data_IF_849565821651
#
_entry.id   IF_849565821651
#
_cell.length_a   1.000
_cell.length_b   1.000
_cell.length_c   1.000
_cell.angle_alpha   90.00
_cell.angle_beta   90.00
_cell.angle_gamma   90.00
#
_symmetry.space_group_name_H-M   'P 1'
#
loop_
_entity.id
_entity.type
_entity.pdbx_description
1 polymer ?
#
# COMPACT_ATOMS: atom_id res chain seq x y z
N UNK A 1 8.91 -8.33 -30.52
CA UNK A 1 9.23 -7.72 -29.04
C UNK A 1 9.72 -8.34 -28.20
N UNK A 2 10.57 -7.83 -27.13
CA UNK A 2 10.77 -8.73 -26.11
C UNK A 2 9.89 -8.80 -25.55
N UNK A 3 10.08 -10.04 -24.30
CA UNK A 3 9.01 -10.61 -23.05
C UNK A 3 9.42 -9.71 -21.99
N UNK A 4 8.55 -9.20 -21.79
CA UNK A 4 8.29 -8.05 -20.44
C UNK A 4 8.18 -9.06 -19.14
N UNK A 5 7.30 -10.09 -19.42
CA UNK A 5 6.58 -10.59 -18.20
C UNK A 5 7.95 -11.06 -17.30
N UNK A 6 7.47 -10.82 -15.95
CA UNK A 6 8.07 -11.42 -14.83
C UNK A 6 7.47 -12.38 -13.51
N UNK A 7 7.93 -13.35 -13.31
CA UNK A 7 7.89 -14.08 -12.35
C UNK A 7 7.89 -13.63 -10.89
N UNK A 8 7.14 -12.84 -10.29
CA UNK A 8 6.91 -12.63 -9.18
C UNK A 8 6.19 -12.82 -7.80
N UNK A 9 6.76 -13.37 -6.55
CA UNK A 9 5.91 -13.79 -5.67
C UNK A 9 4.90 -15.14 -5.99
N UNK A 10 5.46 -15.56 -6.82
CA UNK A 10 4.68 -17.02 -7.29
C UNK A 10 3.22 -16.66 -8.44
N UNK A 11 3.33 -14.74 -9.15
CA UNK A 11 2.67 -14.44 -9.80
C UNK A 11 3.38 -14.11 -11.18
N UNK A 12 2.96 -14.73 -12.43
CA UNK A 12 3.14 -13.86 -13.45
C UNK A 12 2.80 -12.22 -13.81
N UNK A 13 3.02 -11.32 -13.75
CA UNK A 13 2.76 -10.07 -14.36
C UNK A 13 3.62 -9.78 -15.90
N UNK A 14 2.51 -8.55 -15.90
CA UNK A 14 2.91 -8.50 -17.73
C UNK A 14 4.06 -7.68 -17.59
N UNK A 15 4.99 -6.92 -17.02
CA UNK A 15 5.92 -6.38 -16.83
C UNK A 15 6.11 -6.20 -15.28
N UNK A 16 7.89 -5.63 -15.42
CA UNK A 16 8.46 -5.14 -14.23
C UNK A 16 8.20 -4.41 -14.07
N UNK A 17 7.63 -3.53 -14.04
CA UNK A 17 6.51 -1.93 -13.67
C UNK A 17 5.69 -2.26 -12.81
N UNK A 18 5.65 -1.49 -11.56
CA UNK A 18 4.31 -1.52 -10.47
C UNK A 18 4.42 0.06 -10.36
N UNK A 19 3.02 0.07 -10.87
CA UNK A 19 2.41 1.59 -9.87
C UNK A 19 2.57 1.95 -8.62
N UNK A 20 3.11 2.63 -8.14
CA UNK A 20 3.49 3.10 -6.74
C UNK A 20 2.14 3.64 -5.98
N UNK A 21 2.09 3.25 -4.38
CA UNK A 21 0.94 3.88 -3.93
C UNK A 21 1.02 4.81 -3.42
N UNK A 22 -0.07 5.83 -3.69
CA UNK A 22 0.22 7.26 -3.24
C UNK A 22 0.35 8.12 -4.99
N UNK A 23 0.61 7.46 -5.96
CA UNK A 23 0.76 8.08 -7.06
C UNK A 23 0.55 8.01 -7.78
N UNK A 24 -0.66 6.94 -8.11
CA UNK A 24 -1.66 6.69 -9.33
C UNK A 24 -3.06 6.00 -8.83
N UNK A 25 -3.62 6.82 -7.71
CA UNK A 25 -4.76 6.76 -7.35
C UNK A 25 -5.38 5.37 -6.89
N UNK A 26 -6.61 4.52 -7.38
CA UNK A 26 -6.75 3.32 -7.60
C UNK A 26 -6.49 2.36 -9.37
N UNK A 27 -5.88 3.37 -9.71
CA UNK A 27 -5.63 3.26 -11.26
C UNK A 27 -6.91 3.52 -12.48
N UNK A 28 -8.55 3.27 -12.46
CA UNK A 28 -9.03 3.51 -13.51
C UNK A 28 -9.45 4.64 -13.56
N UNK A 29 -8.72 5.65 -13.18
CA UNK A 29 -8.67 7.06 -13.44
C UNK A 29 -7.55 7.24 -14.61
N UNK A 30 -7.08 6.41 -15.07
CA UNK A 30 -5.87 6.71 -15.93
C UNK A 30 -5.97 5.74 -17.21
N UNK A 31 -7.31 4.74 -17.10
CA UNK A 31 -7.66 4.28 -18.17
C UNK A 31 -7.68 4.72 -18.94
N UNK A 32 -7.96 6.16 -19.66
CA UNK A 32 -8.50 6.74 -20.32
C UNK A 32 -7.24 7.51 -21.15
N UNK A 33 -6.03 7.02 -20.65
CA UNK A 33 -4.68 7.66 -20.96
C UNK A 33 -4.07 6.35 -21.84
N UNK A 34 -3.58 5.64 -20.52
CA UNK A 34 -2.53 4.66 -20.65
C UNK A 34 -3.74 3.42 -21.04
N UNK A 35 -2.80 2.29 -21.50
CA UNK A 35 -3.27 0.77 -21.39
C UNK A 35 -2.92 0.04 -20.19
N UNK A 36 -3.23 -0.03 -18.87
CA UNK A 36 -3.02 -0.16 -17.56
C UNK A 36 -2.44 -1.33 -17.79
N UNK A 37 -2.64 -2.66 -19.04
CA UNK A 37 -2.68 -3.76 -18.78
C UNK A 37 -0.86 -4.41 -19.07
N UNK A 38 -0.18 -3.25 -19.66
CA UNK A 38 1.23 -3.21 -19.84
C UNK A 38 2.04 -3.04 -18.18
N UNK A 39 1.46 -2.37 -17.40
CA UNK A 39 1.78 -2.73 -15.88
C UNK A 39 1.44 -3.93 -15.50
N UNK A 40 2.92 -4.60 -14.68
CA UNK A 40 3.17 -5.61 -13.82
C UNK A 40 1.87 -5.73 -12.85
N UNK A 41 1.61 -4.25 -12.24
CA UNK A 41 0.18 -4.68 -11.05
C UNK A 41 0.11 -2.91 -10.40
N UNK A 42 -0.94 -2.51 -10.04
CA UNK A 42 -1.07 -1.27 -9.29
C UNK A 42 -1.60 -1.36 -8.01
N UNK A 43 -0.47 -0.70 -7.28
CA UNK A 43 -0.36 -0.38 -5.73
C UNK A 43 -1.13 0.66 -5.44
N UNK A 44 -2.66 0.55 -5.06
CA UNK A 44 -3.98 1.99 -4.37
C UNK A 44 -2.80 2.54 -3.44
N UNK A 45 -3.81 3.73 -3.57
CA UNK A 45 -4.02 4.66 -2.54
C UNK A 45 -4.24 3.78 -1.27
N UNK A 46 -2.96 4.17 -0.38
CA UNK A 46 -2.75 3.72 1.09
C UNK A 46 -3.75 3.86 2.03
N UNK A 47 -4.36 2.57 2.40
CA UNK A 47 -5.54 2.48 3.51
C UNK A 47 -5.52 2.38 4.74
N UNK A 48 -6.50 2.88 5.73
CA UNK A 48 -6.49 2.53 6.86
C UNK A 48 -7.59 1.92 7.08
N UNK A 49 -7.88 0.74 8.41
CA UNK A 49 -8.90 -0.03 8.42
C UNK A 49 -10.28 1.04 8.45
N UNK A 50 -10.35 2.04 8.86
CA UNK A 50 -11.53 2.57 9.59
C UNK A 50 -11.56 4.60 8.15
N UNK A 51 -10.42 4.17 7.42
CA UNK A 51 -10.42 5.16 6.60
C UNK A 51 -10.09 6.33 7.38
N UNK A 52 -9.55 7.62 6.74
CA UNK A 52 -9.12 8.87 7.47
C UNK A 52 -9.25 10.10 6.36
N UNK A 53 -10.10 11.21 7.13
CA UNK A 53 -9.86 12.44 6.15
C UNK A 53 -8.63 13.10 5.52
N UNK A 54 -8.11 12.65 6.36
CA UNK A 54 -6.65 13.77 5.84
C UNK A 54 -6.13 14.83 6.45
N UNK A 55 -5.52 15.75 6.43
CA UNK A 55 -5.11 16.94 7.12
C UNK A 55 -6.22 18.10 6.80
N UNK A 56 -6.28 18.83 7.85
CA UNK A 56 -7.06 20.31 7.36
C UNK A 56 -6.65 21.36 6.71
N UNK A 57 -6.88 22.21 6.22
CA UNK A 57 -6.67 22.91 5.67
C UNK A 57 -6.00 23.09 4.50
N UNK A 58 -4.68 24.28 3.94
CA UNK A 58 -3.81 23.36 2.52
C UNK A 58 -2.87 22.29 2.98
N UNK A 59 -2.82 21.92 1.75
CA UNK A 59 -2.57 20.28 1.91
C UNK A 59 -1.14 20.24 0.33
N UNK A 60 -1.59 21.31 -0.70
CA UNK A 60 -0.53 21.43 -1.56
C UNK A 60 -0.01 22.47 -1.72
N UNK A 61 1.76 23.01 -1.41
CA UNK A 61 1.90 24.01 -2.21
C UNK A 61 2.51 24.26 -3.11
N UNK A 62 2.97 24.72 -4.11
CA UNK A 62 3.80 25.04 -5.25
C UNK A 62 5.39 25.46 -5.36
N UNK A 63 5.89 24.74 -5.24
CA UNK A 63 7.72 25.82 -5.15
C UNK A 63 8.00 26.37 -6.11
N UNK A 64 9.15 26.84 -6.52
CA UNK A 64 9.43 27.30 -7.57
C UNK A 64 10.08 25.66 -8.51
N UNK A 65 10.84 24.81 -7.69
CA UNK A 65 11.41 23.73 -8.18
C UNK A 65 10.53 22.24 -7.72
N UNK A 66 9.32 22.27 -7.35
CA UNK A 66 8.67 21.46 -6.92
C UNK A 66 7.34 21.32 -5.98
N UNK A 67 6.60 20.39 -6.01
CA UNK A 67 5.57 20.32 -4.66
C UNK A 67 6.05 19.90 -3.26
N UNK A 68 5.10 20.76 -2.47
CA UNK A 68 5.55 19.83 -1.01
C UNK A 68 3.74 19.55 -0.96
N UNK A 69 3.91 18.81 0.50
CA UNK A 69 1.97 18.04 0.43
C UNK A 69 2.36 17.72 1.90
N UNK A 70 1.09 18.14 2.40
CA UNK A 70 1.06 16.94 3.80
C UNK A 70 -0.90 16.36 3.59
N UNK A 71 -1.17 15.37 2.89
CA UNK A 71 -2.39 15.02 2.73
C UNK A 71 -2.78 14.43 3.86
N UNK A 72 -1.98 13.55 4.72
CA UNK A 72 -2.48 13.11 6.22
C UNK A 72 -3.13 12.04 5.81
N UNK A 73 -2.78 11.27 4.77
CA UNK A 73 -3.09 9.89 4.46
C UNK A 73 -4.79 9.39 4.38
N UNK A 74 -5.13 10.87 3.78
CA UNK A 74 -6.40 10.66 3.14
C UNK A 74 -6.91 9.23 2.24
N UNK A 75 -7.94 8.54 2.89
CA UNK A 75 -8.36 7.23 2.31
C UNK A 75 -9.87 6.88 3.18
N UNK A 76 -10.54 6.29 2.14
CA UNK A 76 -11.83 5.55 2.25
C UNK A 76 -11.77 4.94 3.39
N UNK A 77 -10.66 3.97 3.40
CA UNK A 77 -10.92 2.71 4.43
C UNK A 77 -11.39 1.46 4.04
N UNK A 78 -10.55 0.58 4.66
CA UNK A 78 -10.70 -0.76 3.98
C UNK A 78 -12.34 -0.92 3.23
N UNK A 79 -13.35 -1.06 4.19
CA UNK A 79 -14.54 -1.45 3.71
C UNK A 79 -15.06 -0.94 2.35
N UNK A 80 -15.45 0.88 2.25
CA UNK A 80 -15.31 1.39 1.29
C UNK A 80 -14.53 0.84 -0.01
N UNK A 81 -13.42 1.23 0.15
CA UNK A 81 -12.56 0.31 -0.97
C UNK A 81 -12.89 -0.94 -1.64
N UNK A 82 -12.98 -1.99 -0.52
CA UNK A 82 -13.76 -3.40 -0.83
C UNK A 82 -14.63 -3.41 -2.07
N UNK A 83 -16.10 -2.04 -1.55
CA UNK A 83 -16.89 -2.30 -2.04
C UNK A 83 -17.16 -1.33 -3.41
N UNK A 84 -16.31 -0.17 -3.42
CA UNK A 84 -16.36 0.64 -4.16
C UNK A 84 -15.46 0.80 -5.63
N UNK A 85 -13.88 0.59 -4.82
CA UNK A 85 -12.69 1.14 -5.30
C UNK A 85 -12.40 -0.02 -6.22
N UNK A 86 -12.30 -1.62 -5.84
CA UNK A 86 -11.52 -3.09 -6.04
C UNK A 86 -12.10 -3.64 -6.97
N UNK A 87 -13.70 -3.39 -7.45
CA UNK A 87 -14.14 -3.95 -8.04
C UNK A 87 -13.86 -3.17 -9.53
N UNK A 88 -13.47 -1.99 -9.26
CA UNK A 88 -12.84 -0.87 -10.77
C UNK A 88 -11.48 -1.17 -10.99
N UNK A 89 -11.30 -1.85 -10.02
CA UNK A 89 -9.73 -1.50 -10.20
C UNK A 89 -9.03 -3.07 -10.61
N UNK A 90 -10.11 -4.00 -10.62
CA UNK A 90 -10.17 -5.30 -11.05
C UNK A 90 -10.56 -5.26 -12.88
N UNK A 91 -11.27 -4.51 -13.06
CA UNK A 91 -10.89 -4.01 -14.34
C UNK A 91 -9.83 -3.21 -15.55
N UNK A 92 -8.77 -2.94 -14.65
CA UNK A 92 -7.63 -2.68 -15.09
C UNK A 92 -6.87 -3.58 -15.99
N UNK A 93 -7.30 -4.59 -15.67
CA UNK A 93 -6.44 -6.20 -16.05
C UNK A 93 -4.76 -6.30 -15.89
N UNK A 94 -4.40 -5.68 -15.00
CA UNK A 94 -3.50 -5.55 -14.69
C UNK A 94 -3.46 -6.47 -12.76
N UNK A 95 -2.30 -6.86 -12.28
CA UNK A 95 -2.52 -7.25 -10.81
C UNK A 95 -2.82 -6.09 -9.55
N UNK A 96 -3.90 -6.29 -8.95
CA UNK A 96 -4.40 -5.31 -8.31
C UNK A 96 -3.37 -5.71 -6.57
N UNK A 97 -2.60 -4.68 -6.29
CA UNK A 97 -2.11 -4.43 -5.23
C UNK A 97 -2.27 -3.57 -4.34
N UNK A 98 -2.92 -3.50 -2.53
CA UNK A 98 -3.66 -2.65 -1.71
C UNK A 98 -2.62 -2.93 -0.65
N UNK A 99 -2.14 -1.74 -0.98
CA UNK A 99 -1.44 -0.66 0.43
C UNK A 99 -2.19 -0.61 1.58
N UNK A 100 -2.32 -1.07 2.21
CA UNK A 100 -2.43 -0.73 4.18
C UNK A 100 -1.27 -0.79 5.39
N UNK A 101 -1.74 0.03 5.47
CA UNK A 101 -1.13 0.86 7.02
C UNK A 101 -2.10 1.11 7.80
N UNK A 102 -2.29 0.27 9.28
CA UNK A 102 -3.21 0.51 10.34
C UNK A 102 -2.41 1.46 11.50
N UNK A 103 -2.96 1.83 12.69
CA UNK A 103 -2.04 2.33 13.29
C UNK A 103 -1.78 1.41 14.82
N UNK A 104 -2.73 0.22 14.59
CA UNK A 104 -1.87 -0.75 15.76
C UNK A 104 -2.36 -1.91 14.79
N UNK A 105 -1.24 -3.21 15.57
CA UNK A 105 -1.48 -4.59 15.28
C UNK A 105 -2.38 -4.83 15.13
N UNK A 106 -3.63 -4.82 15.67
CA UNK A 106 -5.24 -4.95 15.35
C UNK A 106 -5.68 -4.85 14.27
N UNK A 107 -5.54 -3.33 14.03
CA UNK A 107 -5.95 -2.54 12.81
C UNK A 107 -5.41 -3.39 11.67
N UNK A 108 -3.75 -3.73 11.71
CA UNK A 108 -3.62 -4.24 10.05
C UNK A 108 -3.99 -5.35 10.44
N UNK A 109 -4.00 -6.75 11.15
CA UNK A 109 -4.59 -7.70 10.87
C UNK A 109 -5.87 -7.88 10.41
N UNK A 110 -7.14 -7.14 11.35
CA UNK A 110 -8.59 -6.84 10.63
C UNK A 110 -8.36 -6.93 9.36
N UNK A 111 -7.99 -5.49 8.49
CA UNK A 111 -8.04 -4.81 7.65
C UNK A 111 -7.50 -6.10 6.78
N UNK A 112 -6.05 -6.83 6.92
CA UNK A 112 -5.91 -7.60 6.31
C UNK A 112 -6.45 -8.83 5.96
N UNK A 113 -7.34 -9.67 6.58
CA UNK A 113 -8.55 -10.37 6.78
C UNK A 113 -9.51 -10.05 5.97
N UNK A 114 -10.11 -8.88 6.01
CA UNK A 114 -10.88 -8.32 5.15
C UNK A 114 -10.83 -8.02 3.51
N UNK A 115 -9.45 -7.70 3.68
CA UNK A 115 -8.66 -7.68 2.44
C UNK A 115 -8.57 -8.86 1.17
N UNK A 116 -8.20 -10.06 2.24
CA UNK A 116 -7.60 -11.17 1.68
C UNK A 116 -9.11 -12.04 1.11
N UNK A 117 -9.89 -11.74 1.94
CA UNK A 117 -11.25 -12.51 1.44
C UNK A 117 -12.24 -11.78 0.22
N UNK A 118 -11.75 -10.45 0.22
CA UNK A 118 -12.03 -9.72 -0.82
C UNK A 118 -11.53 -9.97 -1.88
N UNK A 119 -10.26 -11.25 -1.94
CA UNK A 119 -9.64 -11.31 -3.19
C UNK A 119 -8.80 -10.45 -3.73
N UNK A 120 -8.00 -9.98 -3.35
CA UNK A 120 -6.86 -8.43 -3.43
C UNK A 120 -6.04 -9.89 -4.06
N UNK A 121 -4.92 -8.89 -5.10
CA UNK A 121 -3.19 -10.16 -5.58
C UNK A 121 -2.50 -10.16 -4.72
N UNK A 122 -2.34 -9.06 -4.42
CA UNK A 122 -0.83 -8.73 -3.41
C UNK A 122 -1.32 -7.68 -2.36
N UNK A 123 -0.94 -7.98 -1.26
CA UNK A 123 -0.64 -7.27 0.36
C UNK A 123 0.24 -5.94 0.14
N UNK A 124 0.44 -5.49 0.41
CA UNK A 124 1.58 -4.35 0.59
C UNK A 124 1.55 -3.37 2.04
N UNK A 125 2.11 -4.62 2.65
CA UNK A 125 2.21 -3.73 4.06
C UNK A 125 2.82 -1.95 4.34
N UNK A 126 1.95 -1.20 4.54
CA UNK A 126 2.85 0.09 4.94
C UNK A 126 3.46 0.49 6.16
N UNK A 127 4.35 -0.04 6.80
CA UNK A 127 5.17 0.27 7.99
C UNK A 127 5.86 1.66 7.69
N UNK A 128 5.83 2.65 6.94
CA UNK A 128 6.49 3.96 6.18
C UNK A 128 5.62 5.10 6.82
N UNK A 129 4.67 4.91 7.63
CA UNK A 129 4.00 5.91 8.01
C UNK A 129 4.21 6.56 9.09
N UNK A 130 4.74 7.69 9.82
CA UNK A 130 5.42 8.17 10.71
C UNK A 130 4.38 8.89 11.95
N UNK A 131 2.74 8.56 11.33
CA UNK A 131 1.35 9.53 11.94
C UNK A 131 1.37 8.62 13.25
N UNK A 132 2.53 9.08 14.37
CA UNK A 132 1.84 8.43 15.17
C UNK A 132 1.76 9.65 16.59
N UNK A 133 0.58 10.16 16.22
CA UNK A 133 -0.14 11.01 17.17
C UNK A 133 -1.37 10.87 17.60
N UNK A 134 -0.86 9.83 18.58
CA UNK A 134 -1.29 9.15 20.02
C UNK A 134 -1.36 7.80 20.27
N UNK A 135 0.14 7.50 20.51
CA UNK A 135 0.92 6.55 21.80
C UNK A 135 1.01 5.38 20.24
N UNK A 136 0.72 5.76 19.17
CA UNK A 136 1.08 4.40 17.86
C UNK A 136 2.27 4.15 18.26
N UNK A 137 2.81 2.96 17.63
CA UNK A 137 4.12 2.10 17.53
C UNK A 137 4.60 2.95 16.13
N UNK A 138 5.62 3.25 16.03
CA UNK A 138 6.11 4.10 14.46
C UNK A 138 6.64 2.73 13.77
N UNK A 139 6.02 1.80 13.55
CA UNK A 139 6.95 0.09 12.97
C UNK A 139 7.64 0.29 12.41
N UNK A 140 7.90 1.40 11.66
CA UNK A 140 8.63 1.60 10.57
C UNK A 140 10.35 1.97 11.09
N UNK A 141 10.47 2.63 12.32
CA UNK A 141 11.78 3.21 12.99
C UNK A 141 12.18 2.16 13.29
N UNK A 142 11.76 0.98 14.01
CA UNK A 142 12.98 -0.02 14.58
C UNK A 142 12.58 -1.90 14.24
N UNK A 143 13.39 -2.28 14.24
CA UNK A 143 13.50 -3.81 13.05
C UNK A 143 12.46 -4.12 14.16
N UNK A 144 12.83 -4.68 15.92
CA UNK A 144 11.87 -5.79 16.53
C UNK A 144 10.56 -4.90 16.21
N UNK A 145 9.90 -3.86 15.88
CA UNK A 145 8.66 -2.87 15.97
C UNK A 145 8.28 -3.58 14.84
N UNK A 146 8.75 -3.76 13.72
CA UNK A 146 8.60 -4.26 12.56
C UNK A 146 8.03 -5.58 12.07
N UNK A 147 9.13 -6.16 13.25
CA UNK A 147 8.97 -8.09 13.37
C UNK A 147 7.44 -8.29 13.80
N UNK A 148 7.44 -7.65 14.79
CA UNK A 148 5.94 -7.83 15.46
C UNK A 148 4.77 -7.54 14.68
N UNK A 149 4.67 -6.64 13.96
CA UNK A 149 3.03 -6.53 13.15
C UNK A 149 3.49 -7.16 12.00
N UNK A 150 4.53 -7.46 11.23
CA UNK A 150 4.75 -8.01 9.97
C UNK A 150 4.42 -9.56 10.18
N UNK A 151 5.31 -10.42 11.54
CA UNK A 151 4.63 -11.56 12.12
C UNK A 151 2.94 -11.82 12.48
N UNK A 152 2.53 -10.73 12.69
CA UNK A 152 1.05 -11.04 13.28
C UNK A 152 0.18 -10.51 11.84
N UNK A 153 0.74 -10.13 11.17
CA UNK A 153 -0.12 -9.61 9.57
C UNK A 153 0.37 -11.50 9.14
N UNK A 154 1.18 -11.72 8.70
CA UNK A 154 1.52 -13.03 7.92
C UNK A 154 0.99 -14.17 8.67
N UNK A 155 0.57 -14.53 9.70
CA UNK A 155 0.04 -15.08 10.11
C UNK A 155 -1.63 -15.32 9.59
N UNK A 156 -2.28 -14.28 9.33
CA UNK A 156 -3.25 -14.28 8.85
C UNK A 156 -3.56 -13.94 7.24
N UNK A 157 -2.62 -13.15 6.54
CA UNK A 157 -2.43 -12.88 4.86
C UNK A 157 -2.65 -14.26 4.41
N UNK A 158 -3.37 -14.61 3.46
CA UNK A 158 -2.81 -15.22 2.58
C UNK A 158 -2.92 -15.12 0.91
N UNK A 159 -2.17 -14.25 1.37
CA UNK A 159 -2.19 -13.54 -0.46
C UNK A 159 -0.26 -13.07 -0.37
N UNK A 160 0.52 -13.00 -1.38
CA UNK A 160 1.72 -12.46 -1.29
C UNK A 160 1.52 -10.92 -0.58
N UNK A 161 2.87 -11.20 0.52
CA UNK A 161 3.24 -10.00 1.23
C UNK A 161 4.49 -9.31 0.85
N UNK A 162 3.95 -8.10 0.69
CA UNK A 162 5.06 -7.05 0.24
C UNK A 162 5.28 -5.81 1.46
N UNK A 163 6.09 -5.75 2.46
CA UNK A 163 6.53 -4.81 3.11
C UNK A 163 7.45 -3.47 2.72
N UNK A 164 6.34 -2.39 3.07
CA UNK A 164 7.26 -0.90 2.20
C UNK A 164 7.76 -0.45 3.32
N UNK A 165 9.15 -0.40 3.52
CA UNK A 165 9.80 0.44 4.52
C UNK A 165 9.95 1.74 4.71
N UNK A 166 10.24 2.00 6.01
CA UNK A 166 10.27 3.20 5.75
C UNK A 166 12.12 4.02 5.40
N UNK A 167 12.47 5.03 5.09
CA UNK A 167 13.99 5.62 5.11
C UNK A 167 14.29 6.37 6.18
N UNK A 168 13.36 6.04 6.76
CA UNK A 168 13.34 7.11 8.59
C UNK A 168 14.18 5.55 9.33
N UNK A 169 13.96 4.78 8.82
CA UNK A 169 14.38 3.42 9.76
C UNK A 169 15.56 3.58 10.58
N UNK A 170 15.92 3.03 11.46
CA UNK A 170 17.42 2.99 12.65
C UNK A 170 18.35 2.23 11.33
N UNK A 171 17.96 1.19 10.52
CA UNK A 171 19.06 0.56 10.18
C UNK A 171 18.30 -0.48 8.87
N UNK A 172 18.17 0.22 7.72
CA UNK A 172 17.52 -1.21 6.24
C UNK A 172 17.60 -2.01 6.78
N UNK A 173 19.40 -2.40 6.67
CA UNK A 173 20.01 -3.91 6.72
C UNK A 173 19.11 -4.48 7.56
N UNK A 174 19.13 -4.43 8.88
CA UNK A 174 18.40 -4.72 10.21
C UNK A 174 16.90 -5.09 9.94
N UNK A 175 16.27 -3.66 8.92
CA UNK A 175 14.97 -4.01 9.28
C UNK A 175 14.08 -5.17 7.97
N UNK A 176 15.31 -5.57 6.86
CA UNK A 176 14.97 -6.44 5.94
C UNK A 176 15.04 -7.49 6.50
N UNK A 177 16.17 -7.86 7.39
CA UNK A 177 16.10 -9.07 8.62
C UNK A 177 15.24 -9.42 8.88
N UNK A 178 14.20 -8.68 9.96
CA UNK A 178 13.45 -8.30 10.52
C UNK A 178 12.07 -8.59 10.03
N UNK A 179 11.81 -8.34 9.04
CA UNK A 179 10.40 -8.62 8.40
C UNK A 179 10.41 -9.72 7.34
#
# INVERSE_FOLDING_TARGET
MADLHVDFLGKRLAGPVIAASGTFGFGPEYAGIEDLRVLGGISGKGLTLNGQPGNEGERLYETPSGLMNSIGLQNPGVQHFIENELPAMKTCGTSVWVNLGGHTIEENVEGVQKLCAAGIDVLELNISCPNVKQGGLAFGIRAKDAEEVVSAVRKVCTVPLVVKLSPQAESIPDMCKAV
#
